data_IF_036682869020
#
_entry.id   IF_036682869020
#
_cell.length_a   1.000
_cell.length_b   1.000
_cell.length_c   1.000
_cell.angle_alpha   90.00
_cell.angle_beta   90.00
_cell.angle_gamma   90.00
#
_symmetry.space_group_name_H-M   'P 1'
#
loop_
_entity.id
_entity.type
_entity.pdbx_description
1 polymer ?
#
# COMPACT_ATOMS: atom_id res chain seq x y z
N UNK A 1 11.02 1.22 -25.14
CA UNK A 1 9.77 1.49 -24.26
C UNK A 1 8.68 0.80 -25.55
N UNK A 2 7.78 -0.01 -25.59
CA UNK A 2 6.43 -0.65 -26.21
C UNK A 2 5.65 0.54 -25.52
N UNK A 3 4.84 0.48 -27.02
CA UNK A 3 3.90 1.63 -27.24
C UNK A 3 3.19 1.31 -26.16
N UNK A 4 2.75 0.30 -25.74
CA UNK A 4 1.55 -0.16 -24.63
C UNK A 4 1.85 0.43 -23.65
N UNK A 5 2.96 0.06 -23.04
CA UNK A 5 3.50 0.92 -21.72
C UNK A 5 3.03 2.50 -21.62
N UNK A 6 3.70 3.20 -22.74
CA UNK A 6 2.77 4.50 -22.94
C UNK A 6 1.62 4.73 -23.04
N UNK A 7 0.51 4.21 -23.54
CA UNK A 7 -0.65 4.00 -23.57
C UNK A 7 -1.33 3.66 -21.87
N UNK A 8 -0.93 2.96 -21.43
CA UNK A 8 -1.34 2.12 -20.42
C UNK A 8 -0.78 3.42 -18.88
N UNK A 9 0.51 3.80 -19.32
CA UNK A 9 0.93 4.94 -18.24
C UNK A 9 0.05 6.02 -18.25
N UNK A 10 -0.48 6.78 -19.52
CA UNK A 10 -1.69 8.09 -20.31
C UNK A 10 -2.59 7.35 -19.23
N UNK A 11 -3.79 6.27 -19.23
CA UNK A 11 -4.54 5.97 -19.10
C UNK A 11 -4.88 5.73 -17.60
N UNK A 12 -3.25 5.50 -16.65
CA UNK A 12 -3.37 5.30 -15.37
C UNK A 12 -2.90 6.99 -14.86
N UNK A 13 -2.79 7.84 -15.97
CA UNK A 13 -2.44 9.21 -15.43
C UNK A 13 -3.59 10.34 -15.26
N UNK A 14 -3.93 9.95 -16.80
CA UNK A 14 -5.53 10.87 -17.53
C UNK A 14 -6.37 10.65 -16.99
N UNK A 15 -6.77 9.04 -17.07
CA UNK A 15 -8.33 9.01 -16.81
C UNK A 15 -9.17 9.06 -15.99
N UNK A 16 -8.62 10.41 -14.88
CA UNK A 16 -9.63 11.11 -13.98
C UNK A 16 -9.92 12.26 -15.04
N UNK A 17 -9.30 12.97 -15.57
CA UNK A 17 -9.13 14.35 -16.44
C UNK A 17 -9.90 14.00 -17.98
N UNK A 18 -9.50 12.66 -18.30
CA UNK A 18 -10.20 12.60 -19.90
C UNK A 18 -9.84 11.32 -20.28
N UNK A 19 -11.11 11.27 -21.18
CA UNK A 19 -12.02 9.73 -22.15
C UNK A 19 -10.99 9.44 -23.20
N UNK A 20 -11.17 8.51 -23.44
CA UNK A 20 -11.30 7.82 -24.87
C UNK A 20 -9.53 7.16 -25.35
N UNK A 21 -8.32 7.36 -24.05
CA UNK A 21 -7.26 7.17 -24.05
C UNK A 21 -6.85 5.31 -24.45
N UNK A 22 -8.11 4.75 -24.37
CA UNK A 22 -7.99 3.09 -24.80
C UNK A 22 -8.46 3.30 -26.56
N UNK A 23 -8.92 3.71 -26.83
CA UNK A 23 -9.90 3.76 -27.93
C UNK A 23 -9.08 3.42 -29.03
N UNK A 24 -9.65 2.48 -29.76
CA UNK A 24 -9.17 1.70 -31.23
C UNK A 24 -7.43 1.04 -30.69
N UNK A 25 -7.42 0.95 -29.72
CA UNK A 25 -5.78 0.28 -28.91
C UNK A 25 -6.14 -1.62 -29.06
N UNK A 26 -5.37 -1.63 -29.87
CA UNK A 26 -4.63 -3.47 -29.63
C UNK A 26 -4.00 -3.63 -28.73
N UNK A 27 -3.74 -4.31 -27.32
CA UNK A 27 -2.44 -4.58 -27.15
C UNK A 27 -1.61 -5.56 -27.43
N UNK A 28 -0.35 -5.83 -27.92
CA UNK A 28 0.69 -7.00 -28.58
C UNK A 28 1.99 -6.79 -27.66
N UNK A 29 2.42 -5.78 -27.02
CA UNK A 29 3.19 -6.57 -25.86
C UNK A 29 3.65 -7.52 -25.29
N UNK A 30 4.72 -8.82 -25.63
CA UNK A 30 4.87 -9.78 -24.75
C UNK A 30 5.13 -9.52 -23.03
N UNK A 31 5.04 -10.60 -22.65
CA UNK A 31 4.92 -10.87 -20.80
C UNK A 31 7.41 -10.57 -21.06
N UNK A 32 7.50 -9.99 -19.89
CA UNK A 32 8.36 -10.10 -19.02
C UNK A 32 9.01 -11.58 -18.36
N UNK A 33 9.78 -11.38 -17.55
CA UNK A 33 10.37 -12.33 -17.06
C UNK A 33 10.70 -11.71 -14.86
N UNK A 34 10.69 -10.84 -15.17
CA UNK A 34 10.90 -10.06 -13.63
C UNK A 34 9.97 -9.56 -12.39
N UNK A 35 9.81 -9.60 -11.62
CA UNK A 35 8.85 -9.14 -10.86
C UNK A 35 9.48 -7.40 -10.45
N UNK A 36 8.50 -6.53 -10.45
CA UNK A 36 8.65 -4.79 -9.86
C UNK A 36 8.07 -4.57 -8.73
N UNK A 37 9.03 -3.53 -7.84
CA UNK A 37 7.89 -2.95 -6.76
C UNK A 37 8.32 -1.82 -6.73
N UNK A 38 7.13 -1.22 -6.46
CA UNK A 38 6.79 0.64 -5.88
C UNK A 38 7.43 0.81 -4.41
N UNK A 39 8.52 0.31 -4.47
CA UNK A 39 9.24 0.72 -2.95
C UNK A 39 9.53 2.46 -2.50
N UNK A 40 8.46 2.62 -1.69
CA UNK A 40 8.36 4.05 -1.26
C UNK A 40 9.08 4.15 -0.13
N UNK A 41 9.30 3.27 0.64
CA UNK A 41 10.16 3.43 2.13
C UNK A 41 9.16 3.12 2.91
N UNK A 42 7.97 3.24 2.88
CA UNK A 42 7.15 3.29 3.88
C UNK A 42 7.04 1.57 3.90
N UNK A 43 6.17 1.72 5.52
CA UNK A 43 5.95 -0.03 6.14
C UNK A 43 5.49 -1.44 5.18
N UNK A 44 3.97 -0.79 4.29
CA UNK A 44 3.38 -1.23 3.13
C UNK A 44 4.44 -1.59 2.03
N UNK A 45 5.43 -0.95 1.27
CA UNK A 45 5.81 -1.66 0.50
C UNK A 45 7.19 -2.31 1.14
N UNK A 46 7.76 -1.72 2.19
CA UNK A 46 8.65 -2.64 2.46
C UNK A 46 8.14 -4.37 3.50
N UNK A 47 7.16 -3.99 3.50
CA UNK A 47 6.56 -5.31 3.85
C UNK A 47 6.16 -6.08 2.85
N UNK A 48 5.74 -5.77 1.35
CA UNK A 48 6.12 -6.06 0.13
C UNK A 48 7.59 -6.74 -0.26
N UNK A 49 8.57 -6.18 -0.19
CA UNK A 49 9.63 -6.46 -0.24
C UNK A 49 10.41 -7.41 0.57
N UNK A 50 9.88 -7.66 1.92
CA UNK A 50 10.05 -8.39 2.72
C UNK A 50 9.74 -9.91 2.45
N UNK A 51 8.02 -9.87 1.57
CA UNK A 51 8.05 -11.11 0.91
C UNK A 51 8.14 -11.59 0.14
N UNK A 52 7.98 -10.57 -0.92
CA UNK A 52 8.86 -11.06 -2.28
C UNK A 52 9.96 -11.93 -2.65
N UNK A 53 10.05 -12.22 -3.77
CA UNK A 53 11.46 -13.30 -4.57
C UNK A 53 12.52 -11.59 -4.12
N UNK A 54 13.60 -12.22 -3.91
CA UNK A 54 14.87 -11.28 -3.85
C UNK A 54 15.52 -10.99 -5.21
N UNK A 55 14.72 -11.55 -6.38
CA UNK A 55 15.54 -10.90 -7.45
C UNK A 55 14.09 -9.83 -7.98
N UNK A 56 13.56 -9.75 -6.95
CA UNK A 56 12.68 -8.49 -7.29
C UNK A 56 13.13 -7.11 -7.26
N UNK A 57 13.12 -6.36 -8.68
CA UNK A 57 13.58 -5.28 -9.15
C UNK A 57 12.56 -4.30 -8.06
N UNK A 58 13.86 -3.79 -7.44
CA UNK A 58 13.31 -2.25 -6.63
C UNK A 58 13.14 -0.98 -7.41
N UNK A 59 11.91 -0.22 -7.28
CA UNK A 59 11.82 1.13 -8.13
C UNK A 59 11.19 2.20 -6.80
N UNK A 60 12.30 3.18 -6.89
CA UNK A 60 11.87 4.18 -5.90
C UNK A 60 10.79 5.62 -6.74
N UNK A 61 9.78 6.33 -6.70
CA UNK A 61 9.48 7.38 -7.27
C UNK A 61 10.44 8.54 -6.53
N UNK A 62 10.70 9.14 -7.14
CA UNK A 62 11.38 10.41 -6.62
C UNK A 62 10.87 11.35 -6.89
N UNK A 63 10.25 12.30 -5.94
CA UNK A 63 9.55 13.51 -6.32
C UNK A 63 10.92 14.24 -7.12
N UNK A 64 10.88 15.12 -8.27
CA UNK A 64 12.00 15.76 -8.74
C UNK A 64 11.27 17.40 -8.53
N UNK A 65 10.32 18.02 -8.11
CA UNK A 65 9.54 19.06 -7.69
C UNK A 65 9.74 19.45 -6.60
N UNK A 66 9.68 20.65 -6.06
CA UNK A 66 9.83 21.22 -4.56
C UNK A 66 8.45 20.45 -3.76
N UNK A 67 8.51 19.68 -2.62
CA UNK A 67 7.77 19.09 -2.04
C UNK A 67 8.34 19.53 -0.64
N UNK A 68 6.71 19.09 0.46
CA UNK A 68 7.11 19.19 1.84
C UNK A 68 7.53 18.08 2.38
N UNK A 69 7.05 16.67 1.06
CA UNK A 69 7.33 15.34 1.74
C UNK A 69 8.98 15.40 1.25
N UNK A 70 9.82 14.99 2.20
CA UNK A 70 11.44 14.49 1.96
C UNK A 70 11.91 13.12 1.39
N UNK A 71 12.85 12.65 1.25
CA UNK A 71 12.52 11.15 0.73
C UNK A 71 14.02 11.01 2.11
N UNK A 72 14.28 11.34 3.05
CA UNK A 72 15.08 11.14 4.38
C UNK A 72 15.56 9.88 4.61
N UNK A 73 13.74 9.35 5.10
CA UNK A 73 13.69 8.28 5.71
C UNK A 73 13.84 7.27 4.77
N UNK A 74 13.19 7.32 3.64
CA UNK A 74 13.67 6.21 2.53
C UNK A 74 15.03 6.20 1.94
N UNK A 75 15.63 6.99 1.91
CA UNK A 75 17.04 6.87 1.88
C UNK A 75 17.90 6.27 2.69
N UNK A 76 17.08 6.58 4.01
CA UNK A 76 18.27 5.57 5.33
C UNK A 76 17.84 4.20 4.37
N UNK A 77 16.34 4.12 4.76
CA UNK A 77 15.94 2.46 4.48
C UNK A 77 17.28 1.89 3.15
N UNK A 78 17.35 2.39 1.80
CA UNK A 78 17.68 2.04 0.99
C UNK A 78 19.19 1.38 1.01
N UNK A 79 19.66 2.53 1.69
CA UNK A 79 21.42 2.12 2.52
C UNK A 79 21.76 1.05 2.92
N UNK A 80 20.05 1.32 3.94
CA UNK A 80 20.39 -0.23 5.02
C UNK A 80 20.18 -1.45 3.97
N UNK A 81 19.08 -1.42 3.19
CA UNK A 81 19.27 -2.53 1.91
C UNK A 81 19.75 -2.91 1.50
N UNK A 82 20.69 -1.68 0.64
CA UNK A 82 21.97 -2.28 -0.01
C UNK A 82 22.97 -2.83 0.40
N UNK A 83 23.23 -2.34 1.75
CA UNK A 83 24.40 -2.95 2.81
C UNK A 83 24.43 -4.11 3.15
N UNK A 84 22.73 -4.29 3.46
CA UNK A 84 22.94 -5.82 3.87
C UNK A 84 22.63 -6.83 3.20
N UNK A 85 21.88 -6.62 1.72
CA UNK A 85 21.16 -7.45 1.45
C UNK A 85 21.70 -7.47 -0.52
N UNK A 86 23.01 -6.42 -0.67
CA UNK A 86 23.41 -6.20 -1.98
C UNK A 86 22.49 -5.90 -3.09
N UNK A 87 20.98 -5.10 -2.98
CA UNK A 87 19.93 -5.19 -3.71
C UNK A 87 20.29 -3.95 -4.12
N UNK A 88 20.01 -3.18 -5.47
CA UNK A 88 20.05 -2.21 -5.60
C UNK A 88 18.79 -1.58 -5.75
N UNK A 89 18.29 -0.22 -4.99
CA UNK A 89 17.14 0.33 -4.87
C UNK A 89 17.29 1.56 -6.41
N UNK A 90 16.31 1.46 -7.32
CA UNK A 90 16.20 2.51 -8.60
C UNK A 90 15.39 3.46 -7.82
N UNK A 91 16.39 5.13 -7.71
CA UNK A 91 15.51 6.28 -7.51
C UNK A 91 15.39 6.81 -8.96
N UNK A 92 13.91 6.70 -9.29
CA UNK A 92 13.36 7.62 -10.74
C UNK A 92 12.89 8.53 -10.34
N UNK A 93 13.72 9.78 -10.82
CA UNK A 93 12.68 11.12 -10.56
C UNK A 93 11.82 11.08 -11.38
N UNK A 94 10.64 11.77 -10.53
CA UNK A 94 9.25 12.14 -11.49
C UNK A 94 8.67 13.17 -10.94
N UNK A 95 7.57 13.70 -11.91
CA UNK A 95 7.10 15.14 -11.37
C UNK A 95 5.77 14.84 -11.65
N UNK A 96 5.24 13.54 -11.64
CA UNK A 96 4.00 13.52 -12.87
C UNK A 96 2.36 13.59 -11.44
N UNK A 97 2.94 13.78 -10.00
CA UNK A 97 2.18 13.82 -9.26
C UNK A 97 1.48 15.52 -9.43
N UNK A 98 2.25 16.87 -10.30
CA UNK A 98 1.78 17.59 -10.91
C UNK A 98 0.80 17.38 -11.74
N UNK A 99 0.58 16.81 -12.16
CA UNK A 99 -0.61 16.18 -13.40
C UNK A 99 -1.89 16.69 -12.96
N UNK A 100 -1.95 16.88 -11.70
CA UNK A 100 -3.48 17.16 -11.09
C UNK A 100 -3.64 18.58 -10.69
N UNK A 101 -2.36 19.49 -10.88
CA UNK A 101 -2.08 20.65 -10.92
C UNK A 101 -2.77 21.65 -11.58
N UNK A 102 -2.89 21.40 -13.47
CA UNK A 102 -3.04 21.40 -14.09
C UNK A 102 -4.89 21.15 -14.63
N UNK A 103 -5.47 20.50 -13.96
CA UNK A 103 -6.55 20.44 -13.79
C UNK A 103 -7.22 21.09 -12.46
N UNK A 104 -6.68 21.48 -11.51
CA UNK A 104 -7.18 22.89 -10.68
C UNK A 104 -7.28 22.00 -9.44
N UNK A 105 -6.14 21.01 -9.35
CA UNK A 105 -6.45 19.99 -8.25
C UNK A 105 -4.87 20.54 -7.39
N UNK A 106 -4.94 20.07 -6.04
CA UNK A 106 -3.59 19.68 -5.49
C UNK A 106 -2.59 18.77 -5.41
N UNK A 107 -1.51 19.01 -5.75
CA UNK A 107 -0.55 17.87 -6.24
C UNK A 107 -0.90 16.42 -5.31
N UNK A 108 -0.74 15.62 -6.04
CA UNK A 108 -0.56 13.83 -5.75
C UNK A 108 -1.09 13.32 -6.72
N UNK A 109 -0.82 12.23 -6.29
CA UNK A 109 -1.47 11.11 -7.61
C UNK A 109 -2.85 10.85 -8.34
N UNK A 110 -3.08 10.97 -9.52
CA UNK A 110 -3.99 10.59 -10.33
C UNK A 110 -5.41 10.10 -10.18
N UNK A 111 -4.04 8.55 -9.89
CA UNK A 111 -5.29 7.34 -9.59
C UNK A 111 -4.34 7.11 -8.52
N UNK A 112 -4.95 5.50 -8.20
CA UNK A 112 -3.66 4.70 -7.04
C UNK A 112 -2.40 3.76 -8.04
N UNK A 113 -3.10 3.40 -9.38
CA UNK A 113 -1.93 3.00 -9.96
C UNK A 113 -1.24 4.14 -10.27
N UNK A 114 -1.01 5.79 -10.58
CA UNK A 114 -0.35 6.47 -10.65
C UNK A 114 1.45 6.48 -9.49
N UNK A 115 1.15 5.62 -8.24
CA UNK A 115 2.18 5.38 -7.46
C UNK A 115 3.03 4.44 -8.40
N UNK A 116 2.61 4.09 -9.07
CA UNK A 116 3.57 2.58 -9.88
C UNK A 116 3.70 2.91 -11.37
N UNK A 117 3.63 4.51 -11.70
CA UNK A 117 3.72 4.71 -13.40
C UNK A 117 4.79 4.40 -13.71
N UNK A 118 6.05 5.06 -13.03
CA UNK A 118 7.60 4.21 -13.41
C UNK A 118 7.85 3.10 -13.22
N UNK A 119 7.10 2.13 -12.54
CA UNK A 119 7.60 0.93 -13.02
C UNK A 119 6.80 0.29 -14.46
N UNK A 120 5.67 1.30 -15.08
CA UNK A 120 5.06 1.09 -16.13
C UNK A 120 5.76 0.99 -17.29
N UNK A 121 6.54 2.51 -16.88
CA UNK A 121 7.43 3.27 -18.12
C UNK A 121 8.48 2.41 -17.96
N UNK A 122 9.46 2.03 -17.38
CA UNK A 122 10.80 0.78 -17.16
C UNK A 122 10.59 -0.72 -17.28
N UNK A 123 8.87 -1.05 -17.60
CA UNK A 123 9.07 -2.64 -17.42
C UNK A 123 10.06 -3.36 -18.55
N UNK A 124 9.96 -2.39 -20.07
CA UNK A 124 10.71 -3.34 -21.10
C UNK A 124 12.39 -3.28 -20.21
N UNK A 125 13.01 -2.38 -19.88
CA UNK A 125 14.26 -1.83 -19.54
C UNK A 125 14.60 -3.43 -18.73
N UNK A 126 13.81 -3.47 -17.36
CA UNK A 126 13.51 -4.56 -16.69
C UNK A 126 12.99 -5.99 -16.36
N UNK A 127 13.13 -5.73 -17.71
CA UNK A 127 11.81 -7.14 -18.26
C UNK A 127 10.73 -7.11 -17.18
N UNK A 128 9.79 -6.60 -17.14
CA UNK A 128 9.16 -6.81 -15.80
C UNK A 128 7.65 -7.72 -16.40
N UNK A 129 7.43 -8.67 -15.94
CA UNK A 129 6.50 -9.55 -15.87
C UNK A 129 5.09 -9.11 -15.37
N UNK A 130 5.54 -8.45 -13.96
CA UNK A 130 4.72 -7.82 -13.51
C UNK A 130 5.13 -6.62 -12.31
N UNK A 131 4.36 -5.96 -11.83
CA UNK A 131 4.30 -4.81 -10.82
C UNK A 131 3.88 -4.63 -9.38
N UNK A 132 4.27 -4.51 -8.72
CA UNK A 132 3.96 -5.36 -7.31
C UNK A 132 3.73 -3.63 -6.46
N UNK A 133 2.55 -3.13 -5.40
CA UNK A 133 2.52 -2.62 -5.11
C UNK A 133 1.54 -2.76 -3.52
N UNK A 134 2.28 -2.00 -2.23
CA UNK A 134 2.12 -2.17 -1.13
C UNK A 134 0.45 -1.36 -1.05
N UNK A 135 -0.75 -2.35 -1.23
CA UNK A 135 -2.33 -2.51 -0.92
C UNK A 135 -2.43 -3.41 0.36
N UNK A 136 -2.49 -3.06 1.39
CA UNK A 136 -2.86 -3.70 2.65
C UNK A 136 -4.18 -3.89 2.45
N UNK A 137 -4.68 -4.93 3.38
CA UNK A 137 -6.13 -5.54 3.61
C UNK A 137 -7.60 -3.97 4.15
N UNK A 138 -6.57 -3.27 4.44
CA UNK A 138 -7.54 -1.93 4.73
C UNK A 138 -8.12 -1.41 3.78
N UNK A 139 -7.02 -1.73 2.57
CA UNK A 139 -7.28 -0.78 1.23
C UNK A 139 -8.09 -1.99 0.16
N UNK A 140 -8.02 -2.89 0.36
CA UNK A 140 -8.54 -3.80 -0.60
C UNK A 140 -9.58 -4.42 -0.21
N UNK A 141 -9.92 -5.63 0.57
CA UNK A 141 -10.99 -5.93 1.12
C UNK A 141 -11.54 -5.37 2.05
N UNK A 142 -11.52 -4.21 2.70
CA UNK A 142 -12.00 -3.37 3.78
C UNK A 142 -12.05 -1.76 3.03
N UNK A 143 -13.47 -1.60 2.63
CA UNK A 143 -14.11 -0.15 1.90
C UNK A 143 -13.82 0.70 3.34
N UNK A 144 -12.85 1.76 2.18
CA UNK A 144 -12.19 2.80 3.64
C UNK A 144 -11.66 2.57 4.70
N UNK A 145 -11.38 0.91 4.95
CA UNK A 145 -10.88 0.68 6.10
C UNK A 145 -11.69 0.14 7.25
N UNK A 146 -13.46 0.20 7.02
CA UNK A 146 -14.22 -0.14 7.83
C UNK A 146 -15.23 -1.05 7.49
N UNK A 147 -15.36 -1.17 6.57
CA UNK A 147 -16.81 -2.26 5.56
C UNK A 147 -15.99 -3.37 4.67
N UNK A 148 -16.52 -4.64 5.47
CA UNK A 148 -15.96 -6.02 4.03
C UNK A 148 -16.86 -5.86 2.80
N UNK A 149 -15.77 -6.14 2.30
CA UNK A 149 -16.28 -5.91 0.61
C UNK A 149 -15.31 -7.21 -0.38
N UNK A 150 -15.87 -7.90 -0.72
CA UNK A 150 -14.82 -8.72 -1.98
C UNK A 150 -14.57 -8.04 -2.82
N UNK A 151 -12.98 -7.85 -2.91
CA UNK A 151 -12.04 -6.93 -3.34
C UNK A 151 -12.48 -7.38 -5.15
N UNK A 152 -12.52 -9.18 -5.24
CA UNK A 152 -11.86 -9.72 -6.30
C UNK A 152 -13.25 -9.13 -7.14
N UNK A 153 -14.20 -8.95 -6.62
CA UNK A 153 -15.30 -7.86 -7.45
C UNK A 153 -15.17 -6.70 -7.93
N UNK A 154 -15.01 -6.01 -7.35
CA UNK A 154 -14.61 -4.31 -7.76
C UNK A 154 -14.22 -3.78 -8.73
N UNK A 155 -14.84 -2.62 -9.15
CA UNK A 155 -14.59 -1.81 -10.52
C UNK A 155 -13.30 -1.52 -10.50
N UNK A 156 -12.64 -1.62 -9.61
CA UNK A 156 -10.49 -1.33 -9.48
C UNK A 156 -10.41 -2.42 -10.47
N UNK A 157 -10.65 -3.73 -9.22
CA UNK A 157 -9.81 -4.74 -9.95
C UNK A 157 -10.27 -5.35 -10.83
N UNK A 158 -11.42 -5.21 -11.50
CA UNK A 158 -11.63 -5.83 -13.16
C UNK A 158 -11.16 -4.81 -13.75
N UNK A 159 -11.30 -3.43 -14.11
CA UNK A 159 -10.56 -2.47 -14.16
C UNK A 159 -8.90 -2.67 -14.89
N UNK A 160 -8.24 -2.18 -13.40
CA UNK A 160 -6.85 -2.47 -13.51
C UNK A 160 -6.16 -3.99 -13.74
N UNK A 161 -6.75 -4.89 -13.17
CA UNK A 161 -6.56 -6.24 -13.42
C UNK A 161 -6.26 -6.90 -15.02
N UNK A 162 -7.25 -6.45 -15.55
CA UNK A 162 -7.51 -6.56 -16.61
C UNK A 162 -6.86 -5.64 -18.04
N UNK A 163 -6.97 -4.64 -17.71
CA UNK A 163 -6.09 -3.71 -18.31
C UNK A 163 -3.99 -4.16 -18.50
N UNK A 164 -3.86 -3.93 -17.55
CA UNK A 164 -2.10 -4.98 -16.87
C UNK A 164 -2.15 -5.82 -17.61
N UNK A 165 -2.95 -7.09 -17.75
CA UNK A 165 -2.82 -8.32 -17.96
C UNK A 165 -2.89 -8.60 -19.34
N UNK A 166 -3.50 -7.59 -19.80
CA UNK A 166 -3.45 -7.68 -21.65
C UNK A 166 -2.34 -7.29 -22.45
N UNK A 167 -1.44 -6.47 -21.67
CA UNK A 167 0.26 -5.79 -22.05
C UNK A 167 0.97 -6.78 -21.15
N UNK A 168 0.88 -7.66 -21.00
CA UNK A 168 1.67 -8.64 -20.40
C UNK A 168 2.45 -8.33 -19.22
N UNK A 169 1.41 -7.95 -17.78
CA UNK A 169 2.51 -6.37 -16.99
C UNK A 169 1.58 -7.25 -15.99
N UNK A 170 1.41 -8.62 -15.37
CA UNK A 170 0.64 -8.22 -13.83
C UNK A 170 0.64 -7.66 -13.02
N UNK A 171 -0.59 -7.30 -12.33
CA UNK A 171 -0.64 -6.47 -11.03
C UNK A 171 -0.28 -7.34 -9.89
N UNK A 172 0.57 -7.15 -8.87
CA UNK A 172 0.88 -8.13 -7.98
C UNK A 172 0.86 -7.21 -6.72
N UNK A 173 -0.42 -7.97 -5.96
CA UNK A 173 -0.68 -7.00 -4.49
C UNK A 173 -0.19 -8.07 -3.63
N UNK A 174 1.23 -8.01 -2.71
CA UNK A 174 1.81 -9.05 -2.23
C UNK A 174 0.69 -9.03 -0.62
N UNK A 175 0.30 -7.68 -0.57
CA UNK A 175 -0.19 -7.73 1.25
C UNK A 175 -1.48 -7.72 1.30
N UNK A 176 -2.65 -7.92 -0.09
CA UNK A 176 -3.86 -7.94 -0.18
C UNK A 176 -4.58 -8.12 0.98
N UNK A 177 -4.44 -9.88 1.45
CA UNK A 177 -5.29 -9.70 2.56
C UNK A 177 -4.14 -9.69 4.19
N UNK A 178 -3.58 -8.86 3.67
CA UNK A 178 -2.90 -8.57 5.66
C UNK A 178 -3.09 -7.23 5.86
N UNK A 179 -3.47 -7.08 6.95
CA UNK A 179 -3.66 -5.82 7.40
C UNK A 179 -2.33 -5.09 7.57
N UNK A 180 -2.49 -3.90 7.86
CA UNK A 180 -1.00 -2.87 8.42
C UNK A 180 -0.64 -3.12 9.44
N UNK A 181 -1.53 -3.94 10.61
CA UNK A 181 -0.89 -4.19 11.82
C UNK A 181 0.35 -5.89 11.48
N UNK A 182 -0.27 -6.90 10.49
CA UNK A 182 0.33 -7.84 10.08
C UNK A 182 1.57 -7.17 9.10
N UNK A 183 1.59 -5.91 8.33
CA UNK A 183 2.42 -5.65 7.56
C UNK A 183 3.62 -5.11 8.36
N UNK A 184 3.14 -4.79 9.73
CA UNK A 184 4.00 -3.99 10.63
C UNK A 184 5.00 -5.51 11.24
N UNK A 185 4.48 -6.21 11.58
CA UNK A 185 4.77 -7.44 11.74
C UNK A 185 6.09 -8.10 10.95
N UNK A 186 5.78 -8.19 10.04
CA UNK A 186 6.35 -8.49 8.59
C UNK A 186 7.60 -7.55 8.75
N UNK A 187 7.62 -6.70 8.51
CA UNK A 187 8.98 -5.75 8.82
C UNK A 187 9.63 -5.92 10.47
N UNK A 188 9.16 -6.17 11.13
CA UNK A 188 9.69 -6.25 12.36
C UNK A 188 10.60 -7.79 11.88
N UNK A 189 9.96 -8.89 11.87
CA UNK A 189 9.93 -10.14 11.73
C UNK A 189 11.51 -10.45 10.57
N UNK A 190 11.40 -9.31 9.59
CA UNK A 190 12.73 -8.97 8.89
C UNK A 190 13.77 -8.26 9.07
N UNK A 191 13.84 -7.61 10.43
CA UNK A 191 14.76 -7.41 11.08
C UNK A 191 15.03 -5.56 10.66
N UNK A 192 13.72 -5.33 10.13
CA UNK A 192 13.40 -3.60 9.23
C UNK A 192 12.76 -2.53 9.67
N UNK A 193 12.56 -2.87 11.46
CA UNK A 193 11.67 -2.05 12.02
C UNK A 193 12.23 -0.70 12.31
N UNK A 194 13.57 -0.87 13.11
CA UNK A 194 14.72 -0.43 13.34
C UNK A 194 15.01 1.28 11.88
N UNK A 195 14.76 0.35 10.99
CA UNK A 195 15.05 1.41 9.86
C UNK A 195 14.13 2.25 8.56
N UNK A 196 13.13 1.75 8.82
CA UNK A 196 11.38 1.96 8.59
C UNK A 196 10.95 2.79 8.98
N UNK A 197 10.38 3.96 8.23
CA UNK A 197 9.18 5.14 8.95
C UNK A 197 8.11 5.34 7.99
N UNK A 198 6.93 5.70 8.32
CA UNK A 198 5.39 5.92 7.84
C UNK A 198 5.52 7.21 8.15
N UNK A 199 6.32 8.31 8.50
CA UNK A 199 5.76 9.75 8.90
C UNK A 199 5.64 10.27 7.65
N UNK A 200 4.44 11.20 7.85
CA UNK A 200 3.81 12.11 6.30
C UNK A 200 4.92 13.16 6.12
N UNK A 201 6.54 13.06 7.04
CA UNK A 201 7.12 14.45 6.93
C UNK A 201 8.45 13.98 6.63
N UNK A 202 8.20 12.44 6.22
CA UNK A 202 9.20 11.39 5.72
C UNK A 202 10.33 11.23 6.89
N UNK A 203 10.76 11.75 8.07
CA UNK A 203 11.32 12.18 8.89
C UNK A 203 11.76 10.62 9.60
N UNK A 204 12.54 9.81 9.75
CA UNK A 204 13.23 8.53 10.35
C UNK A 204 13.53 8.88 12.15
N UNK A 205 12.98 8.57 13.01
CA UNK A 205 12.25 7.60 13.15
C UNK A 205 10.47 7.86 13.40
N UNK A 206 10.37 8.93 12.88
CA UNK A 206 8.99 10.16 12.59
C UNK A 206 8.85 11.14 13.81
N UNK A 207 8.08 11.60 13.00
CA UNK A 207 7.64 13.05 13.61
C UNK A 207 7.15 13.05 14.90
N UNK A 208 6.22 11.77 15.45
CA UNK A 208 5.80 11.53 16.83
C UNK A 208 4.77 12.68 16.96
N UNK A 209 4.00 13.28 16.28
CA UNK A 209 2.53 14.09 15.65
C UNK A 209 1.66 13.96 14.48
N UNK A 210 2.21 12.96 13.58
CA UNK A 210 1.25 13.04 12.26
C UNK A 210 0.45 11.27 12.85
N UNK A 211 -0.91 11.34 12.13
CA UNK A 211 -1.41 10.20 12.03
C UNK A 211 -0.77 8.99 11.79
N UNK A 212 0.38 8.85 10.76
CA UNK A 212 1.04 7.82 10.59
C UNK A 212 1.73 7.19 11.61
N UNK A 213 2.36 8.59 12.38
CA UNK A 213 3.06 7.85 13.62
C UNK A 213 2.48 7.33 14.41
N UNK A 214 1.02 7.93 14.79
CA UNK A 214 0.65 7.12 15.75
C UNK A 214 0.63 5.94 15.71
N UNK A 215 -0.17 5.77 14.02
CA UNK A 215 -1.54 4.68 13.21
C UNK A 215 -0.02 3.51 12.81
N UNK A 216 0.88 3.74 12.38
CA UNK A 216 2.13 2.96 12.24
C UNK A 216 3.17 2.83 12.74
N UNK A 217 4.04 4.07 12.90
CA UNK A 217 5.10 4.08 13.74
C UNK A 217 4.89 3.59 15.12
N UNK A 218 4.27 4.17 15.76
CA UNK A 218 3.95 3.64 17.51
C UNK A 218 3.95 2.40 17.74
N UNK A 219 3.32 1.14 16.44
CA UNK A 219 3.36 -0.27 16.40
C UNK A 219 5.28 -0.78 16.52
N UNK A 220 6.05 -0.03 16.02
CA UNK A 220 7.19 -0.34 15.69
C UNK A 220 7.87 0.67 16.79
N UNK A 221 7.32 0.63 17.96
CA UNK A 221 8.07 1.07 19.45
C UNK A 221 8.27 2.70 19.09
N UNK A 222 8.36 3.59 18.01
CA UNK A 222 8.41 4.97 17.46
C UNK A 222 7.38 5.96 19.14
N UNK A 223 8.01 6.90 19.78
CA UNK A 223 7.30 7.58 20.31
C UNK A 223 6.23 8.33 19.49
N UNK A 224 5.22 8.20 20.11
CA UNK A 224 4.30 9.66 19.41
C UNK A 224 3.88 10.26 20.92
N UNK A 225 3.13 12.01 20.40
CA UNK A 225 2.37 12.34 21.66
C UNK A 225 0.89 12.40 21.15
N UNK A 226 -0.01 11.39 21.40
CA UNK A 226 -1.24 11.08 21.20
C UNK A 226 -2.30 12.67 21.43
N UNK A 227 -1.82 13.25 22.23
CA UNK A 227 -2.40 14.58 22.13
C UNK A 227 -2.39 15.81 21.01
N UNK A 228 -1.37 14.87 20.18
CA UNK A 228 -0.85 16.50 19.08
C UNK A 228 -1.78 16.45 18.67
N UNK A 229 -2.49 17.78 17.86
CA UNK A 229 -3.99 18.31 17.29
C UNK A 229 -3.79 17.46 15.56
N UNK A 230 -2.99 17.00 15.22
CA UNK A 230 -2.41 16.15 14.17
C UNK A 230 -3.75 15.01 14.30
N UNK A 231 -3.36 14.46 15.31
CA UNK A 231 -3.77 12.34 15.87
C UNK A 231 -5.05 12.94 16.31
N UNK A 232 -5.53 14.18 17.06
CA UNK A 232 -6.56 14.33 17.39
C UNK A 232 -7.49 14.69 16.73
N UNK A 233 -7.07 15.60 15.14
CA UNK A 233 -7.97 15.61 14.11
C UNK A 233 -8.48 14.53 13.59
N UNK A 234 -7.36 13.84 13.55
CA UNK A 234 -7.68 12.22 12.83
C UNK A 234 -8.13 11.53 13.39
N UNK A 235 -8.93 11.17 14.97
CA UNK A 235 -9.43 10.29 15.73
C UNK A 235 -10.76 11.09 16.06
N UNK A 236 -11.06 12.74 15.58
CA UNK A 236 -12.45 12.66 15.66
C UNK A 236 -12.89 13.01 14.62
N UNK A 237 -12.69 12.40 13.81
CA UNK A 237 -13.32 12.65 11.43
C UNK A 237 -14.09 11.33 11.68
N UNK A 238 -15.45 11.45 11.72
CA UNK A 238 -16.35 10.14 11.05
C UNK A 238 -16.87 10.48 9.71
N UNK A 239 -16.53 8.88 9.21
CA UNK A 239 -15.50 7.77 9.81
C UNK A 239 -14.59 8.32 10.06
N UNK A 240 -13.65 7.38 10.71
CA UNK A 240 -12.07 7.46 10.96
C UNK A 240 -11.26 7.14 9.59
N UNK A 241 -10.39 7.76 9.24
CA UNK A 241 -9.55 6.96 8.39
C UNK A 241 -9.04 5.45 8.79
N UNK A 242 -9.44 4.82 7.77
CA UNK A 242 -8.99 3.42 8.08
C UNK A 242 -9.03 2.47 9.67
N UNK A 243 -10.70 3.07 9.81
CA UNK A 243 -10.93 2.67 10.97
C UNK A 243 -10.53 1.74 11.93
N UNK A 244 -11.05 0.37 11.15
CA UNK A 244 -10.39 -0.77 11.68
C UNK A 244 -8.72 -1.30 12.77
N UNK A 245 -7.98 -0.56 11.23
CA UNK A 245 -7.24 -0.55 12.22
C UNK A 245 -6.33 0.71 13.09
N UNK A 246 -7.27 2.12 13.22
CA UNK A 246 -6.64 2.73 14.07
C UNK A 246 -7.66 2.72 15.01
N UNK A 247 -8.71 1.95 15.31
CA UNK A 247 -9.78 1.18 16.61
C UNK A 247 -8.97 0.19 17.20
N UNK A 248 -8.53 -0.50 16.56
CA UNK A 248 -7.68 -1.48 16.93
C UNK A 248 -6.84 -1.31 17.79
N UNK A 249 -5.57 -0.23 17.45
CA UNK A 249 -4.53 0.13 17.55
C UNK A 249 -4.87 0.80 19.08
N UNK A 250 -6.18 1.90 19.04
CA UNK A 250 -6.73 2.39 20.34
C UNK A 250 -7.13 1.65 21.26
N UNK A 251 -7.23 0.37 20.82
CA UNK A 251 -7.54 -0.83 21.65
C UNK A 251 -6.56 -1.89 22.48
N UNK A 252 -5.41 -1.81 21.78
CA UNK A 252 -4.54 -2.07 22.31
C UNK A 252 -3.67 -1.24 22.76
N UNK A 253 -3.86 -0.04 22.75
CA UNK A 253 -2.91 0.98 23.84
C UNK A 253 -3.73 1.54 24.86
N UNK A 254 -5.22 1.00 25.23
CA UNK A 254 -6.10 1.60 26.00
C UNK A 254 -6.29 2.88 25.65
N UNK A 255 -6.61 3.89 24.78
CA UNK A 255 -6.82 4.93 24.14
C UNK A 255 -8.30 5.17 24.02
N UNK A 256 -9.43 4.39 24.45
CA UNK A 256 -9.95 5.03 24.15
C UNK A 256 -11.07 6.30 24.68
N UNK A 257 -11.03 6.81 25.73
CA UNK A 257 -10.73 8.46 25.98
C UNK A 257 -10.34 9.12 24.97
N UNK A 258 -9.64 8.81 24.49
CA UNK A 258 -9.62 9.90 23.09
C UNK A 258 -10.63 9.76 21.88
N UNK A 259 -11.02 8.76 21.84
CA UNK A 259 -12.80 8.63 20.92
C UNK A 259 -14.06 8.13 21.99
N UNK A 260 -14.30 9.00 22.93
CA UNK A 260 -15.43 8.41 23.87
C UNK A 260 -16.49 8.38 23.12
N UNK A 261 -16.93 8.82 21.72
CA UNK A 261 -18.26 8.43 20.94
C UNK A 261 -18.35 7.21 20.03
N UNK A 262 -16.91 6.93 20.59
CA UNK A 262 -16.75 5.14 19.63
C UNK A 262 -16.55 4.01 21.28
N UNK A 263 -16.19 4.87 22.17
CA UNK A 263 -16.10 3.75 23.36
C UNK A 263 -17.07 2.07 23.28
N UNK A 264 -17.87 2.28 22.94
CA UNK A 264 -18.95 1.31 22.75
C UNK A 264 -18.18 -0.01 21.55
N UNK A 265 -17.58 0.61 20.80
CA UNK A 265 -16.38 -0.10 19.97
C UNK A 265 -15.42 -1.16 20.72
N UNK A 266 -15.19 -0.71 21.93
CA UNK A 266 -14.21 -1.44 22.96
C UNK A 266 -14.45 -3.13 23.14
N UNK A 267 -15.16 -3.36 22.91
CA UNK A 267 -16.23 -4.74 23.29
C UNK A 267 -15.95 -5.33 21.91
N UNK A 268 -15.94 -4.71 20.71
CA UNK A 268 -16.22 -5.52 19.20
C UNK A 268 -14.45 -6.38 19.38
N UNK A 269 -14.45 -7.80 18.51
CA UNK A 269 -13.47 -8.51 18.59
C UNK A 269 -13.08 -8.47 17.40
N UNK A 270 -11.33 -7.72 17.67
CA UNK A 270 -10.22 -7.32 16.61
C UNK A 270 -9.24 -8.32 16.56
N UNK A 271 -9.26 -9.79 16.83
CA UNK A 271 -8.63 -10.82 16.98
C UNK A 271 -8.26 -11.20 15.71
N UNK A 272 -9.01 -11.13 14.82
CA UNK A 272 -8.59 -11.54 13.26
C UNK A 272 -8.15 -10.61 12.28
N UNK A 273 -7.66 -9.33 13.47
CA UNK A 273 -6.86 -8.01 12.60
C UNK A 273 -5.66 -8.51 12.40
N UNK A 274 -4.60 -9.28 12.52
CA UNK A 274 -3.48 -9.69 12.92
C UNK A 274 -2.92 -11.01 12.22
N UNK A 275 -4.29 -11.38 11.55
CA UNK A 275 -4.36 -12.45 10.62
C UNK A 275 -4.59 -12.55 9.06
N UNK A 276 -4.08 -13.40 7.88
CA UNK A 276 -4.03 -13.06 7.07
C UNK A 276 -5.61 -13.70 6.50
N UNK A 277 -6.11 -13.06 5.12
CA UNK A 277 -7.26 -13.09 4.41
C UNK A 277 -6.99 -14.22 3.41
N UNK A 278 -6.60 -15.23 3.34
CA UNK A 278 -6.79 -16.34 2.13
C UNK A 278 -7.28 -16.11 0.92
N UNK A 279 -8.37 -15.65 0.45
CA UNK A 279 -8.78 -15.35 -0.88
C UNK A 279 -8.22 -14.65 -1.59
N UNK A 280 -7.20 -13.36 -0.63
CA UNK A 280 -6.62 -12.50 -1.27
C UNK A 280 -5.52 -13.28 -2.14
N UNK A 281 -4.92 -14.40 -1.85
CA UNK A 281 -4.00 -15.44 -2.92
C UNK A 281 -4.77 -15.43 -4.41
N UNK A 282 -6.10 -15.53 -4.61
CA UNK A 282 -6.21 -15.53 -5.96
C UNK A 282 -6.03 -14.32 -6.58
N UNK A 283 -5.84 -13.46 -6.25
CA UNK A 283 -5.45 -12.26 -7.04
C UNK A 283 -4.17 -12.34 -7.48
N UNK A 284 -3.18 -13.01 -6.75
CA UNK A 284 -1.94 -12.96 -7.05
C UNK A 284 -1.67 -14.13 -8.49
N UNK A 285 -0.42 -13.42 -9.40
CA UNK A 285 -0.04 -14.25 -10.74
C UNK A 285 0.12 -15.97 -10.03
N UNK A 286 -0.29 -16.52 -10.54
CA UNK A 286 0.16 -18.18 -10.13
C UNK A 286 2.04 -18.68 -10.11
N UNK A 287 2.65 -17.42 -11.26
CA UNK A 287 4.30 -17.29 -11.03
C UNK A 287 4.99 -17.19 -10.22
N UNK A 288 4.20 -16.45 -9.27
CA UNK A 288 4.61 -15.98 -8.05
C UNK A 288 3.96 -16.16 -6.82
N UNK A 289 2.59 -16.62 -6.84
CA UNK A 289 1.81 -16.90 -5.73
C UNK A 289 2.25 -17.96 -4.23
N UNK A 290 3.03 -18.72 -5.00
CA UNK A 290 3.66 -19.43 -4.06
C UNK A 290 4.28 -19.46 -3.02
N UNK A 291 5.54 -18.44 -3.69
CA UNK A 291 6.51 -17.43 -3.06
C UNK A 291 5.82 -16.08 -1.77
N UNK A 292 4.90 -15.97 -2.33
CA UNK A 292 4.35 -14.81 -1.30
C UNK A 292 3.12 -15.72 -0.44
N UNK A 293 2.44 -16.42 -0.97
CA UNK A 293 1.73 -17.22 -0.13
C UNK A 293 2.42 -17.59 1.23
N UNK A 294 3.60 -18.60 0.67
CA UNK A 294 4.26 -19.27 1.54
C UNK A 294 5.04 -18.49 2.59
N UNK A 295 5.35 -16.94 2.02
CA UNK A 295 5.84 -16.17 3.08
C UNK A 295 4.94 -15.77 4.31
N UNK A 296 3.72 -15.42 3.74
CA UNK A 296 2.58 -14.96 4.34
C UNK A 296 2.24 -15.66 5.56
N UNK A 297 2.09 -17.10 4.91
CA UNK A 297 1.32 -18.48 5.96
C UNK A 297 2.38 -18.47 7.22
N UNK A 298 3.74 -18.44 6.82
CA UNK A 298 4.55 -18.11 7.93
C UNK A 298 4.62 -17.61 9.04
N UNK A 299 4.36 -16.37 8.36
CA UNK A 299 4.38 -14.94 9.00
C UNK A 299 2.91 -14.93 10.06
N UNK A 300 1.71 -15.43 9.54
CA UNK A 300 0.70 -14.74 10.23
C UNK A 300 -0.32 -16.17 10.14
N UNK A 301 -1.57 -16.51 11.02
CA UNK A 301 -2.28 -17.74 10.57
C UNK A 301 -4.08 -17.15 9.43
N UNK A 302 -4.61 -18.05 9.09
CA UNK A 302 -5.46 -17.49 8.70
C UNK A 302 -6.69 -16.93 9.03
N UNK A 303 -7.28 -16.08 8.67
CA UNK A 303 -8.86 -15.46 9.11
C UNK A 303 -9.63 -16.11 9.50
N UNK A 304 -10.54 -16.94 10.63
CA UNK A 304 -11.49 -18.34 10.77
C UNK A 304 -12.72 -17.79 9.80
N UNK A 305 -13.43 -18.57 9.69
CA UNK A 305 -13.96 -18.70 8.15
C UNK A 305 -15.79 -17.73 9.21
N UNK A 306 -15.64 -18.10 10.71
CA UNK A 306 -16.44 -17.37 11.58
C UNK A 306 -16.43 -16.29 11.68
N UNK A 307 -15.30 -15.58 11.46
CA UNK A 307 -15.04 -14.44 11.96
C UNK A 307 -15.65 -13.53 11.65
N UNK A 308 -16.46 -12.46 12.33
CA UNK A 308 -16.75 -11.07 12.37
C UNK A 308 -16.33 -10.87 10.74
N UNK A 309 -14.87 -10.52 10.71
CA UNK A 309 -14.50 -9.63 9.43
C UNK A 309 -15.67 -10.21 8.35
N UNK A 310 -16.09 -11.14 7.95
CA UNK A 310 -16.86 -11.51 6.86
C UNK A 310 -18.07 -10.16 6.62
N UNK A 311 -18.70 -10.17 7.98
CA UNK A 311 -19.68 -8.68 7.96
C UNK A 311 -19.28 -7.71 8.51
N UNK A 312 -18.15 -7.64 8.56
CA UNK A 312 -17.53 -6.54 9.32
C UNK A 312 -17.58 -5.30 8.86
N UNK A 313 -18.58 -3.53 9.59
CA UNK A 313 -18.87 -3.32 9.60
C UNK A 313 -19.20 -1.97 10.27
N UNK A 314 -18.00 -1.24 10.90
CA UNK A 314 -18.28 -0.15 11.95
C UNK A 314 -19.05 0.50 11.59
N UNK A 315 -19.16 1.79 10.39
CA UNK A 315 -20.23 2.40 10.00
C UNK A 315 -20.81 2.18 9.08
N UNK A 316 -21.94 1.53 9.88
CA UNK A 316 -23.67 1.14 8.99
C UNK A 316 -24.06 1.98 8.21
N UNK A 317 -24.20 3.31 8.52
CA UNK A 317 -24.77 4.64 7.91
C UNK A 317 -23.73 5.41 7.18
N UNK A 318 -22.76 5.12 6.98
CA UNK A 318 -21.19 5.99 6.03
C UNK A 318 -21.76 5.32 4.95
N UNK A 319 -21.71 6.09 3.65
CA UNK A 319 -21.82 5.99 2.29
C UNK A 319 -20.56 5.95 2.15
#
# INVERSE_FOLDING_TARGET
MHHDLLIVASEVLFSPFMDGILKDWTPSRPHGSSAGLSLSGGIDSTACMAIMPDDTVLLHHRRSFKSLLKHDGADSLFKHIERTTGRTVHSIPSDHENIRVHWGKSVGFSTDMAAAVHLILLADHFDLRGIAIGMPLDNTYLWHGFRYRDFSTTVWWQRWGSLFKSIGLDIILPIAGVSEATAVRIVQDAGLGHVVSSCLRAKHPGCGRCWKCFHKNGMLGHPYNINSREIQTFLSKRPVRTATHALWWVNEQNHWDQVPDLSHMSELDFSWWTKHHPPAFDLLPDWIRPVIQSAIETATEPIPVDSPFHTWNLFPDAD
#
